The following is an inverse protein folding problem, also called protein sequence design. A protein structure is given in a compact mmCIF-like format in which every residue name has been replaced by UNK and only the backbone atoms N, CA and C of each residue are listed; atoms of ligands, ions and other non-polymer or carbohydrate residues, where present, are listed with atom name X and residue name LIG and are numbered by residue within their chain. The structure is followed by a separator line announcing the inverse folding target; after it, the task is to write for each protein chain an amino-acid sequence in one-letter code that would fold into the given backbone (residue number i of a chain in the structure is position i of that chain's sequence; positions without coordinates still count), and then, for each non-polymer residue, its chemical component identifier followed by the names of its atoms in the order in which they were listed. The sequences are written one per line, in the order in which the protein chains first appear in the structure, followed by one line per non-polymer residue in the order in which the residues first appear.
data_IF_445457418629
#
_entry.id   IF_445457418629
#
_cell.length_a   1.000
_cell.length_b   1.000
_cell.length_c   1.000
_cell.angle_alpha   90.00
_cell.angle_beta   90.00
_cell.angle_gamma   90.00
#
_symmetry.space_group_name_H-M   'P 1'
#
loop_
_entity.id
_entity.type
_entity.pdbx_description
1 polymer ?
#
# COMPACT_ATOMS: atom_id res chain seq x y z
N UNK A 1 1.65 17.12 53.77
CA UNK A 1 1.70 18.32 53.63
C UNK A 1 1.87 17.83 51.70
N UNK A 2 0.31 18.27 51.00
CA UNK A 2 0.42 17.58 49.47
C UNK A 2 0.88 18.81 49.03
N UNK A 3 1.09 18.96 47.86
CA UNK A 3 1.11 19.63 46.64
C UNK A 3 1.29 18.95 45.55
N UNK A 4 -0.12 18.28 44.67
CA UNK A 4 -0.33 18.03 43.69
C UNK A 4 -0.52 19.18 42.86
N UNK A 5 0.67 19.35 41.57
CA UNK A 5 0.19 19.95 40.87
C UNK A 5 -0.66 19.44 39.49
N UNK A 6 -1.91 19.76 39.31
CA UNK A 6 -2.23 19.08 38.28
C UNK A 6 -1.82 19.72 37.04
N UNK A 7 -1.00 19.08 35.70
CA UNK A 7 -0.87 19.52 34.60
C UNK A 7 -1.50 18.64 33.62
N UNK A 8 -2.97 19.00 33.27
CA UNK A 8 -3.32 18.48 31.88
C UNK A 8 -3.03 18.98 31.24
N UNK A 9 -1.67 17.80 30.16
CA UNK A 9 -2.22 18.48 28.97
C UNK A 9 -1.64 17.08 28.01
N UNK A 10 -2.84 16.69 27.24
CA UNK A 10 -3.00 15.80 26.42
C UNK A 10 -2.11 16.35 25.41
N UNK A 11 -1.23 15.10 25.70
CA UNK A 11 -0.29 15.42 23.95
C UNK A 11 -0.41 13.57 23.46
N UNK A 12 -1.12 14.11 22.19
CA UNK A 12 -0.61 13.50 20.77
C UNK A 12 -1.24 12.09 21.11
N UNK A 13 -2.29 11.68 20.89
CA UNK A 13 -2.98 10.43 19.90
C UNK A 13 -2.72 11.34 18.37
N UNK A 14 -1.58 10.93 17.93
CA UNK A 14 -0.74 11.66 16.40
C UNK A 14 -1.68 10.30 15.60
N UNK A 15 -3.00 10.33 15.29
CA UNK A 15 -3.36 9.90 14.06
C UNK A 15 -2.26 8.91 13.04
N UNK A 16 -2.02 7.65 13.34
CA UNK A 16 -1.66 6.61 11.93
C UNK A 16 -2.99 6.85 11.21
N UNK A 17 -3.25 7.82 10.66
CA UNK A 17 -4.33 7.32 9.62
C UNK A 17 -3.93 7.88 8.20
N UNK A 18 -2.83 7.10 7.60
CA UNK A 18 -2.31 6.72 6.48
C UNK A 18 -2.74 6.11 5.23
N UNK A 19 -3.23 6.51 4.66
CA UNK A 19 -4.49 6.06 3.21
C UNK A 19 -3.86 4.22 3.18
N UNK A 20 -4.90 3.38 3.79
CA UNK A 20 -5.12 2.32 3.85
C UNK A 20 -6.35 2.17 2.67
N UNK A 21 -6.40 2.25 1.60
CA UNK A 21 -7.35 3.15 0.22
C UNK A 21 -6.89 2.10 -1.02
N UNK A 22 -6.84 0.91 -1.39
CA UNK A 22 -6.68 -0.01 -2.82
C UNK A 22 -5.97 -1.12 -2.05
N UNK A 23 -4.98 -1.04 -1.83
CA UNK A 23 -3.76 -2.21 -1.34
C UNK A 23 -4.94 -3.29 0.11
N UNK A 24 -5.19 -2.26 0.71
CA UNK A 24 -5.84 -3.42 2.00
C UNK A 24 -7.03 -4.37 1.29
N UNK A 25 -7.94 -3.82 0.26
CA UNK A 25 -9.23 -4.52 0.22
C UNK A 25 -8.90 -6.03 -0.66
N UNK A 26 -7.27 -5.74 -1.77
CA UNK A 26 -6.96 -6.88 -2.20
C UNK A 26 -6.34 -7.81 -1.10
N UNK A 27 -5.53 -7.47 -0.59
CA UNK A 27 -4.68 -8.04 0.65
C UNK A 27 -6.27 -9.13 1.81
N UNK A 28 -6.72 -8.22 2.24
CA UNK A 28 -8.30 -8.82 2.62
C UNK A 28 -8.97 -9.96 1.72
N UNK A 29 -9.41 -9.39 0.91
CA UNK A 29 -10.09 -10.51 0.22
C UNK A 29 -9.06 -11.87 0.01
N UNK A 30 -7.96 -11.70 -0.70
CA UNK A 30 -7.32 -12.53 -0.11
C UNK A 30 -6.91 -13.88 0.85
N UNK A 31 -6.54 -12.98 2.46
CA UNK A 31 -6.84 -13.98 3.60
C UNK A 31 -8.23 -14.23 4.17
N UNK A 32 -9.15 -13.56 3.52
CA UNK A 32 -10.58 -14.19 3.76
C UNK A 32 -10.44 -15.41 3.10
N UNK A 33 -10.46 -14.90 1.30
CA UNK A 33 -10.61 -16.68 0.86
C UNK A 33 -9.87 -17.44 1.17
N UNK A 34 -8.55 -17.25 1.15
CA UNK A 34 -7.28 -18.42 2.00
C UNK A 34 -7.17 -19.02 3.47
N UNK A 35 -8.45 -18.25 4.21
CA UNK A 35 -8.39 -18.46 5.72
C UNK A 35 -8.13 -19.95 6.01
N UNK A 36 -8.54 -20.64 5.66
CA UNK A 36 -8.47 -22.07 5.62
C UNK A 36 -7.04 -22.82 5.68
N UNK A 37 -6.27 -22.37 4.92
CA UNK A 37 -4.69 -22.18 3.98
C UNK A 37 -3.89 -21.71 5.02
N UNK A 38 -4.12 -20.76 5.23
CA UNK A 38 -3.39 -19.81 5.79
C UNK A 38 -3.51 -20.02 7.59
N UNK A 39 -4.47 -20.38 8.04
CA UNK A 39 -4.50 -21.26 9.66
C UNK A 39 -4.05 -22.50 9.64
N UNK A 40 -4.29 -23.48 7.96
CA UNK A 40 -3.49 -25.01 8.77
C UNK A 40 -2.40 -25.09 8.14
N UNK A 41 -1.72 -24.07 7.39
CA UNK A 41 -0.30 -24.73 6.39
C UNK A 41 0.37 -23.59 6.92
N UNK A 42 0.37 -22.17 7.07
CA UNK A 42 0.97 -20.78 7.37
C UNK A 42 1.05 -20.30 8.12
N UNK A 43 0.39 -20.57 9.28
CA UNK A 43 0.55 -20.01 10.62
C UNK A 43 1.52 -19.58 11.58
N UNK A 44 3.11 -20.20 10.76
CA UNK A 44 4.03 -19.53 10.93
C UNK A 44 5.02 -18.33 10.39
N UNK A 45 4.35 -17.78 9.67
CA UNK A 45 4.30 -17.15 8.26
C UNK A 45 4.65 -15.65 9.20
N UNK A 46 5.74 -14.92 8.83
CA UNK A 46 5.30 -13.90 9.40
C UNK A 46 5.10 -12.86 8.21
N UNK A 47 4.47 -12.35 7.48
CA UNK A 47 3.75 -11.41 6.31
C UNK A 47 5.08 -10.28 5.63
N UNK A 48 4.16 -10.47 4.99
CA UNK A 48 5.20 -9.12 3.69
C UNK A 48 6.51 -10.05 2.98
N UNK A 49 7.11 -9.17 1.77
CA UNK A 49 8.36 -9.94 1.34
C UNK A 49 7.64 -10.74 0.61
N UNK A 50 6.40 -11.12 0.02
CA UNK A 50 6.28 -12.70 -0.90
C UNK A 50 6.27 -13.83 0.13
N UNK A 51 6.17 -14.08 1.99
CA UNK A 51 6.74 -14.92 2.24
C UNK A 51 5.48 -15.75 2.33
N UNK A 52 4.15 -15.12 2.56
CA UNK A 52 2.82 -15.86 2.55
C UNK A 52 2.63 -16.20 1.02
N UNK A 53 2.42 -15.66 -0.11
CA UNK A 53 2.59 -16.28 -1.38
C UNK A 53 3.27 -17.76 -1.66
N UNK A 54 4.84 -16.97 -0.88
CA UNK A 54 5.60 -18.75 -0.86
C UNK A 54 4.97 -19.99 -0.18
N UNK A 55 4.49 -19.26 1.16
CA UNK A 55 4.02 -21.07 1.80
C UNK A 55 2.46 -21.06 1.14
N UNK A 56 1.55 -20.63 0.32
CA UNK A 56 0.79 -20.88 -0.43
C UNK A 56 1.48 -21.94 -1.69
N UNK A 57 1.85 -21.03 -2.27
CA UNK A 57 2.95 -21.99 -3.59
C UNK A 57 3.36 -23.48 -2.96
N UNK A 58 4.14 -23.56 -1.84
CA UNK A 58 4.60 -24.44 -0.87
C UNK A 58 3.34 -25.47 -0.95
N UNK A 59 2.50 -25.52 -1.14
CA UNK A 59 1.07 -25.83 -0.18
C UNK A 59 0.32 -26.46 -1.64
N UNK A 60 0.28 -25.80 -2.87
CA UNK A 60 -0.06 -25.09 -3.90
C UNK A 60 -1.46 -26.65 -4.38
N UNK A 61 -0.89 -27.93 -4.05
CA UNK A 61 -1.65 -29.12 -4.05
C UNK A 61 -2.94 -29.16 -3.34
N UNK A 62 -3.01 -28.53 -1.93
CA UNK A 62 -3.78 -28.49 -0.98
C UNK A 62 -4.43 -27.01 -0.52
N UNK A 63 -4.43 -26.22 -1.49
CA UNK A 63 -4.43 -24.99 -1.56
C UNK A 63 -6.24 -25.16 -2.30
N UNK A 64 -7.48 -24.90 -1.78
CA UNK A 64 -9.11 -24.64 -2.18
C UNK A 64 -9.25 -23.61 -3.42
N UNK A 65 -10.02 -24.12 -4.53
CA UNK A 65 -10.01 -23.68 -5.50
C UNK A 65 -10.51 -21.94 -5.39
N UNK A 66 -11.33 -21.63 -4.17
CA UNK A 66 -11.52 -20.70 -3.42
C UNK A 66 -10.03 -19.26 -3.59
N UNK A 67 -9.31 -20.29 -2.90
CA UNK A 67 -8.36 -19.31 -2.58
C UNK A 67 -7.08 -19.29 -3.43
N UNK A 68 -7.14 -20.01 -4.43
CA UNK A 68 -6.28 -20.35 -5.95
C UNK A 68 -6.89 -19.12 -6.73
N UNK A 69 -8.14 -18.97 -7.03
CA UNK A 69 -8.44 -17.77 -7.49
C UNK A 69 -8.75 -16.62 -7.25
N UNK A 70 -8.71 -16.39 -6.00
CA UNK A 70 -8.07 -14.96 -4.86
C UNK A 70 -7.05 -14.86 -5.21
N UNK A 71 -5.79 -15.72 -5.21
CA UNK A 71 -4.55 -15.48 -5.26
C UNK A 71 -4.44 -15.12 -7.17
N UNK A 72 -4.77 -15.31 -7.85
CA UNK A 72 -5.08 -15.51 -9.44
C UNK A 72 -5.44 -13.55 -9.77
N UNK A 73 -6.62 -13.48 -8.71
CA UNK A 73 -7.36 -12.06 -9.11
C UNK A 73 -6.41 -11.32 -8.36
N UNK A 74 -5.87 -10.96 -6.87
CA UNK A 74 -4.45 -10.58 -6.71
C UNK A 74 -3.48 -10.44 -7.68
N UNK A 75 -3.29 -11.29 -8.05
CA UNK A 75 -1.95 -10.80 -9.56
C UNK A 75 -2.54 -10.21 -10.37
N UNK A 76 -3.85 -10.59 -11.41
CA UNK A 76 -4.00 -9.48 -12.17
C UNK A 76 -4.08 -7.97 -12.06
N UNK A 77 -4.87 -7.99 -10.62
CA UNK A 77 -5.12 -6.21 -9.62
C UNK A 77 -3.31 -5.98 -9.52
N UNK A 78 -2.25 -6.58 -9.31
CA UNK A 78 -1.06 -6.26 -8.71
C UNK A 78 -0.41 -5.70 -10.57
N UNK A 79 -0.76 -6.52 -11.07
CA UNK A 79 -0.54 -6.25 -12.98
C UNK A 79 -0.89 -4.68 -13.48
N UNK A 80 -1.81 -4.31 -12.80
CA UNK A 80 -2.98 -3.49 -13.59
C UNK A 80 -2.01 -2.12 -12.71
N UNK A 81 -1.67 -2.50 -11.12
CA UNK A 81 -1.19 -1.23 -10.37
C UNK A 81 -0.19 -1.04 -10.78
N UNK A 82 0.78 -2.21 -10.96
CA UNK A 82 1.97 -2.04 -11.84
C UNK A 82 2.24 -1.11 -13.10
N UNK A 83 1.28 -1.20 -14.01
CA UNK A 83 0.86 -0.48 -15.24
C UNK A 83 0.71 1.46 -14.77
N UNK A 84 -0.50 1.23 -14.44
CA UNK A 84 -0.69 2.31 -13.82
C UNK A 84 0.32 3.17 -12.98
N UNK A 85 0.88 2.87 -12.03
CA UNK A 85 2.29 3.37 -11.61
C UNK A 85 3.39 3.45 -12.53
N UNK A 86 3.86 2.53 -13.49
CA UNK A 86 4.72 3.15 -14.32
C UNK A 86 3.93 4.22 -15.16
N UNK A 87 3.00 4.20 -15.69
CA UNK A 87 1.76 5.54 -16.33
C UNK A 87 2.13 6.62 -15.59
N UNK A 88 2.07 6.90 -13.96
CA UNK A 88 1.97 7.62 -13.35
C UNK A 88 3.61 8.36 -13.08
N UNK A 89 4.25 7.43 -12.78
CA UNK A 89 5.72 8.11 -12.73
C UNK A 89 6.23 8.61 -13.99
N UNK A 90 5.77 8.02 -15.66
CA UNK A 90 6.37 8.66 -16.81
C UNK A 90 6.20 9.88 -16.90
N UNK A 91 4.80 10.46 -16.44
CA UNK A 91 3.68 11.62 -16.62
C UNK A 91 4.34 12.42 -15.80
N UNK A 92 4.50 12.18 -14.48
CA UNK A 92 5.58 12.92 -13.60
C UNK A 92 6.90 13.07 -13.70
N UNK A 93 7.90 12.67 -14.54
CA UNK A 93 9.15 12.21 -14.41
C UNK A 93 9.33 13.73 -13.90
N UNK A 94 9.09 14.82 -14.72
CA UNK A 94 10.07 16.21 -14.17
C UNK A 94 9.76 17.36 -13.14
N UNK A 95 8.15 16.27 -12.81
CA UNK A 95 7.93 16.99 -11.17
C UNK A 95 8.90 16.70 -10.22
N UNK A 96 8.77 14.75 -10.19
CA UNK A 96 9.56 14.37 -9.37
C UNK A 96 11.38 14.51 -9.21
N UNK A 97 11.96 14.80 -10.43
CA UNK A 97 13.22 15.24 -10.61
C UNK A 97 13.21 16.63 -10.31
N UNK A 98 12.08 17.73 -10.78
CA UNK A 98 12.45 19.02 -9.62
C UNK A 98 12.08 19.44 -8.36
N UNK A 99 11.38 18.12 -7.58
CA UNK A 99 10.58 18.51 -6.28
C UNK A 99 11.19 17.09 -5.43
N UNK A 100 11.50 16.53 -5.80
CA UNK A 100 11.61 15.06 -5.49
C UNK A 100 13.28 14.45 -5.45
N UNK A 101 14.16 15.03 -6.20
CA UNK A 101 15.05 14.12 -6.44
C UNK A 101 15.81 13.72 -5.13
N UNK A 102 15.49 14.19 -3.99
CA UNK A 102 16.58 14.11 -2.83
C UNK A 102 15.29 12.95 -1.84
N UNK A 103 14.05 12.41 -2.35
CA UNK A 103 12.96 11.41 -1.80
C UNK A 103 13.66 9.57 -2.65
N UNK A 104 13.93 8.96 -1.06
CA UNK A 104 14.17 7.57 -1.06
C UNK A 104 12.96 6.81 -1.95
N UNK A 105 13.23 6.08 -2.85
CA UNK A 105 12.27 5.49 -3.90
C UNK A 105 11.51 4.29 -2.67
N UNK A 106 10.03 4.12 -3.06
CA UNK A 106 8.97 2.77 -2.07
C UNK A 106 8.33 3.79 -0.66
N UNK A 107 7.51 2.75 -0.67
CA UNK A 107 7.32 3.24 0.87
C UNK A 107 5.70 4.38 0.39
N UNK A 108 5.60 5.05 -1.04
CA UNK A 108 4.56 5.73 -1.43
C UNK A 108 5.43 7.38 -1.17
N UNK A 109 6.58 7.26 -0.98
CA UNK A 109 7.34 8.91 -0.82
C UNK A 109 7.11 9.71 -1.12
N UNK A 110 7.73 9.03 -3.18
CA UNK A 110 7.45 10.15 -4.37
C UNK A 110 6.21 10.63 -4.74
N UNK A 111 4.83 10.33 -4.17
CA UNK A 111 3.42 10.63 -4.16
C UNK A 111 3.13 11.75 -3.17
N UNK A 112 3.63 11.58 -1.79
CA UNK A 112 3.32 12.34 -0.45
C UNK A 112 4.05 13.53 -1.02
N UNK A 113 5.71 13.30 -1.79
CA UNK A 113 6.21 14.42 -2.10
C UNK A 113 5.76 15.30 -3.54
N UNK A 114 5.28 15.04 -4.32
CA UNK A 114 4.38 15.66 -5.41
C UNK A 114 3.60 15.97 -4.36
N UNK A 115 2.39 15.50 -3.69
CA UNK A 115 0.86 15.85 -2.69
C UNK A 115 1.45 17.43 -2.12
N UNK A 116 2.78 17.39 -1.78
CA UNK A 116 3.09 18.54 -0.42
C UNK A 116 3.64 20.03 -1.42
N UNK A 117 3.71 19.39 -2.69
CA UNK A 117 4.28 20.20 -3.70
C UNK A 117 3.48 20.70 -4.72
N UNK A 118 1.97 20.14 -4.63
CA UNK A 118 0.93 20.29 -5.63
C UNK A 118 0.68 21.31 -6.48
N UNK A 119 0.99 22.94 -6.06
CA UNK A 119 0.96 24.20 -6.28
C UNK A 119 1.85 24.32 -7.56
N UNK A 120 2.85 23.16 -7.64
CA UNK A 120 4.12 23.82 -8.42
C UNK A 120 4.40 22.20 -9.50
N UNK A 121 3.35 21.07 -9.23
CA UNK A 121 2.87 20.04 -10.01
C UNK A 121 2.44 20.64 -11.25
N UNK A 122 2.75 19.53 -12.26
CA UNK A 122 2.44 19.73 -13.98
C UNK A 122 1.23 19.62 -14.04
N UNK A 123 0.00 20.49 -14.71
CA UNK A 123 -1.09 19.62 -15.07
C UNK A 123 -1.34 18.32 -15.35
N UNK A 124 -0.26 17.29 -16.03
CA UNK A 124 0.30 16.63 -16.78
C UNK A 124 -0.15 15.38 -15.54
N UNK A 125 1.14 15.55 -15.07
CA UNK A 125 1.23 14.98 -13.17
C UNK A 125 -0.19 14.94 -12.85
N UNK A 126 -1.08 15.73 -12.43
CA UNK A 126 -2.10 16.14 -11.74
C UNK A 126 -3.19 14.97 -12.63
N UNK A 127 -2.84 15.25 -13.53
CA UNK A 127 -4.15 14.40 -14.41
C UNK A 127 -4.23 12.63 -14.43
N UNK A 128 -2.33 12.67 -14.33
CA UNK A 128 -2.25 11.22 -14.69
C UNK A 128 -2.44 10.59 -12.99
N UNK A 129 -2.18 11.27 -11.67
CA UNK A 129 -2.14 10.73 -10.66
C UNK A 129 -3.68 10.57 -10.28
N UNK A 130 -4.79 11.31 -10.93
CA UNK A 130 -5.92 10.97 -10.88
C UNK A 130 -6.68 10.17 -11.53
N UNK A 131 -6.03 10.01 -13.07
CA UNK A 131 -6.10 8.70 -13.73
C UNK A 131 -5.80 7.57 -12.93
N UNK A 132 -5.33 7.11 -12.24
CA UNK A 132 -4.57 6.03 -11.51
C UNK A 132 -5.24 5.63 -10.65
N UNK A 133 -6.00 6.90 -10.07
CA UNK A 133 -6.43 6.68 -8.44
C UNK A 133 -5.17 7.14 -7.71
N UNK A 134 -4.26 7.47 -7.84
CA UNK A 134 -3.29 7.76 -6.47
C UNK A 134 -3.43 9.23 -6.07
N UNK A 135 -4.63 10.09 -6.72
CA UNK A 135 -4.69 11.72 -6.41
C UNK A 135 -6.57 11.05 -6.30
N UNK A 136 -7.06 11.99 -5.43
CA UNK A 136 -8.65 11.78 -5.32
C UNK A 136 -9.36 13.46 -5.85
#
# INVERSE_FOLDING_TARGET
MRKTIAGSMLFGALLFAGSAGAADSVADNLKKACNKELSTFCKGVVPGEGRVLACLYAFENKVSDQCAYAVYDAALALEKAIADLKYAANQCSADLQKYCANVKPGQGRGLACLQKNDKGVSQQCKDALKQTGMRK
#
